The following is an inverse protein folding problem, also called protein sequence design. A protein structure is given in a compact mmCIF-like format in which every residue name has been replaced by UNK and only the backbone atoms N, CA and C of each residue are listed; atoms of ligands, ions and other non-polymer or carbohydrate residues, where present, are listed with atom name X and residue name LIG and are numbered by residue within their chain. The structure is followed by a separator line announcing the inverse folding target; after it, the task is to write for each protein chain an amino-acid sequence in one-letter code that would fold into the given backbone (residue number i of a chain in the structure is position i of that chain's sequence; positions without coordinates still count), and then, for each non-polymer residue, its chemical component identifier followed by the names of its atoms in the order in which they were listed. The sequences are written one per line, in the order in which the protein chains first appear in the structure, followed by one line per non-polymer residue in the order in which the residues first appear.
data_IF_664403412171
#
_entry.id   IF_664403412171
#
_cell.length_a   1.000
_cell.length_b   1.000
_cell.length_c   1.000
_cell.angle_alpha   90.00
_cell.angle_beta   90.00
_cell.angle_gamma   90.00
#
_symmetry.space_group_name_H-M   'P 1'
#
loop_
_entity.id
_entity.type
_entity.pdbx_description
1 polymer ?
#
# COMPACT_ATOMS: atom_id res chain seq x y z
N UNK A 1 49.09 -54.80 9.48
CA UNK A 1 48.11 -55.08 9.29
C UNK A 1 47.26 -53.95 9.84
N UNK A 2 47.21 -52.60 8.88
CA UNK A 2 46.51 -51.37 9.14
C UNK A 2 45.32 -51.14 8.76
N UNK A 3 44.37 -51.42 8.81
CA UNK A 3 42.73 -51.38 8.67
C UNK A 3 42.35 -49.62 8.72
N UNK A 4 42.21 -49.06 7.38
CA UNK A 4 42.04 -47.92 7.10
C UNK A 4 40.53 -47.71 7.28
N UNK A 5 39.83 -47.69 8.08
CA UNK A 5 38.43 -47.24 7.97
C UNK A 5 38.37 -45.90 7.26
N UNK A 6 37.33 -45.44 6.04
CA UNK A 6 36.98 -44.95 5.85
C UNK A 6 35.40 -44.16 6.23
N UNK A 7 35.57 -43.30 6.88
CA UNK A 7 34.42 -42.56 7.33
C UNK A 7 33.68 -41.68 5.99
N UNK A 8 32.75 -42.25 5.65
CA UNK A 8 31.83 -41.97 4.45
C UNK A 8 31.07 -40.90 4.83
N UNK A 9 31.34 -39.40 4.83
CA UNK A 9 30.51 -38.11 5.49
C UNK A 9 28.72 -38.33 4.34
N UNK A 10 27.86 -38.80 4.69
CA UNK A 10 26.78 -38.59 4.00
C UNK A 10 26.18 -37.32 4.44
N UNK A 11 26.68 -36.24 3.07
CA UNK A 11 25.77 -34.62 3.68
C UNK A 11 24.27 -35.17 3.36
N UNK A 12 23.62 -35.08 3.60
CA UNK A 12 22.07 -34.76 4.14
C UNK A 12 21.88 -33.39 3.19
N UNK A 13 21.15 -33.03 2.24
CA UNK A 13 20.77 -31.83 1.27
C UNK A 13 19.75 -31.39 2.97
N UNK A 14 20.34 -30.32 3.18
CA UNK A 14 19.46 -29.61 3.99
C UNK A 14 18.32 -29.15 3.13
N UNK A 15 16.69 -29.74 3.18
CA UNK A 15 15.59 -29.37 2.49
C UNK A 15 15.30 -27.65 2.97
N UNK A 16 15.69 -27.14 2.35
CA UNK A 16 14.83 -25.46 2.71
C UNK A 16 13.34 -25.61 3.28
N UNK A 17 13.22 -25.38 4.34
CA UNK A 17 11.87 -25.33 4.61
C UNK A 17 11.33 -24.64 3.83
N UNK A 18 10.72 -24.90 3.04
CA UNK A 18 9.16 -24.11 2.67
C UNK A 18 8.44 -23.30 3.76
N UNK A 19 8.64 -22.12 3.59
CA UNK A 19 7.72 -21.01 4.60
C UNK A 19 6.81 -21.42 3.90
N UNK A 20 5.60 -21.70 4.58
CA UNK A 20 4.40 -21.88 4.68
C UNK A 20 3.62 -20.34 4.19
N UNK A 21 3.58 -20.12 2.83
CA UNK A 21 2.46 -19.33 2.14
C UNK A 21 3.40 -18.04 1.58
N UNK A 22 4.08 -17.60 1.74
CA UNK A 22 4.91 -16.65 1.14
C UNK A 22 5.61 -17.01 -0.24
N UNK A 23 6.45 -18.14 -0.88
CA UNK A 23 7.16 -18.40 -1.75
C UNK A 23 6.55 -19.01 -2.98
N UNK A 24 4.95 -18.95 -2.72
CA UNK A 24 4.46 -19.21 -4.25
C UNK A 24 4.19 -18.10 -4.94
N UNK A 25 4.59 -18.27 -6.27
CA UNK A 25 3.99 -16.76 -7.11
C UNK A 25 3.28 -16.39 -6.87
N UNK A 26 2.86 -15.22 -7.27
CA UNK A 26 1.40 -14.64 -6.86
C UNK A 26 0.75 -15.14 -8.78
N UNK A 27 -0.23 -15.84 -7.90
CA UNK A 27 -1.20 -15.98 -9.52
C UNK A 27 -1.65 -15.42 -10.03
N UNK A 28 -1.44 -13.62 -9.72
CA UNK A 28 -2.29 -11.93 -10.13
C UNK A 28 -1.50 -11.94 -11.37
N UNK A 29 -2.21 -11.88 -12.30
CA UNK A 29 -1.15 -11.20 -13.70
C UNK A 29 -1.69 -9.47 -14.04
N UNK A 30 -1.14 -9.09 -14.17
CA UNK A 30 -1.09 -7.48 -13.87
C UNK A 30 -1.70 -7.29 -15.78
N UNK A 31 -2.76 -6.29 -16.08
CA UNK A 31 -3.29 -6.33 -17.32
C UNK A 31 -3.72 -4.71 -17.23
N UNK A 32 -3.32 -3.91 -16.28
CA UNK A 32 -3.08 -2.61 -16.50
C UNK A 32 -2.23 -1.99 -15.69
N UNK A 33 -0.80 -1.05 -15.75
CA UNK A 33 0.01 -0.50 -15.21
C UNK A 33 0.34 0.81 -15.65
N UNK A 34 -0.15 2.42 -15.25
CA UNK A 34 0.06 3.42 -15.22
C UNK A 34 0.72 4.44 -14.36
N UNK A 35 1.89 5.21 -14.88
CA UNK A 35 2.07 5.69 -13.71
C UNK A 35 1.72 7.29 -13.59
N UNK A 36 1.67 7.82 -13.07
CA UNK A 36 1.06 9.31 -12.26
C UNK A 36 1.79 10.47 -11.94
N UNK A 37 2.79 10.54 -11.96
CA UNK A 37 4.17 10.72 -11.18
C UNK A 37 4.58 9.73 -10.27
N UNK A 38 4.06 9.96 -8.58
CA UNK A 38 3.94 9.24 -7.67
C UNK A 38 3.27 8.00 -7.83
N UNK A 39 1.84 8.66 -8.38
CA UNK A 39 0.93 7.28 -8.00
C UNK A 39 0.90 6.68 -9.23
N UNK A 40 0.17 5.03 -8.93
CA UNK A 40 0.39 3.90 -9.84
C UNK A 40 -1.03 3.75 -9.63
N UNK A 41 -2.03 3.60 -11.02
CA UNK A 41 -2.90 2.62 -11.41
C UNK A 41 -2.53 1.50 -11.76
N UNK A 42 -3.06 0.75 -11.17
CA UNK A 42 -2.80 -0.81 -11.39
C UNK A 42 -3.72 -1.84 -11.74
N UNK A 43 -4.18 -2.44 -12.63
CA UNK A 43 -5.38 -3.18 -12.56
C UNK A 43 -4.60 -4.81 -12.68
N UNK A 44 -4.82 -5.66 -12.11
CA UNK A 44 -4.69 -7.27 -12.08
C UNK A 44 -5.81 -8.24 -12.48
N UNK A 45 -5.63 -9.56 -12.50
CA UNK A 45 -6.66 -10.67 -12.63
C UNK A 45 -5.68 -11.64 -12.36
N UNK A 46 -6.80 -12.41 -12.00
CA UNK A 46 -6.11 -14.46 -11.49
C UNK A 46 -7.46 -15.14 -12.34
N UNK A 47 -7.44 -16.57 -12.15
CA UNK A 47 -8.68 -17.57 -12.03
C UNK A 47 -8.41 -18.32 -10.60
N UNK A 48 -9.27 -17.68 -10.46
CA UNK A 48 -10.07 -18.28 -9.23
C UNK A 48 -11.24 -19.35 -8.97
N UNK A 49 -10.48 -20.75 -8.93
CA UNK A 49 -11.80 -22.11 -9.36
C UNK A 49 -12.49 -21.74 -11.14
N UNK A 50 -11.94 -21.77 -11.93
CA UNK A 50 -12.40 -21.36 -13.02
C UNK A 50 -13.17 -20.11 -13.46
N UNK A 51 -13.19 -19.29 -12.26
CA UNK A 51 -13.68 -17.84 -12.74
C UNK A 51 -12.72 -16.84 -12.70
N UNK A 52 -12.84 -15.74 -13.26
CA UNK A 52 -12.08 -14.14 -13.46
C UNK A 52 -12.81 -13.72 -12.54
N UNK A 53 -11.24 -13.63 -11.53
CA UNK A 53 -11.49 -12.55 -10.29
C UNK A 53 -10.32 -11.21 -10.98
N UNK A 54 -10.82 -10.26 -11.01
CA UNK A 54 -10.34 -8.90 -11.51
C UNK A 54 -10.30 -7.42 -10.64
N UNK A 55 -9.33 -6.93 -10.19
CA UNK A 55 -9.29 -5.65 -9.20
C UNK A 55 -8.52 -4.07 -9.94
N UNK A 56 -8.98 -3.16 -9.58
CA UNK A 56 -8.04 -2.10 -10.21
C UNK A 56 -8.01 -1.12 -8.72
N UNK A 57 -6.52 -0.66 -8.27
CA UNK A 57 -6.06 0.09 -7.46
C UNK A 57 -5.08 1.07 -7.75
N UNK A 58 -5.43 2.39 -6.87
CA UNK A 58 -4.62 3.06 -6.80
C UNK A 58 -3.20 2.87 -5.78
N UNK A 59 -2.02 2.72 -6.09
CA UNK A 59 -0.49 2.45 -5.38
C UNK A 59 -0.21 3.59 -5.16
N UNK A 60 0.69 4.14 -3.73
CA UNK A 60 1.65 4.55 -3.85
C UNK A 60 2.66 3.92 -2.41
N UNK A 61 3.93 3.30 -2.80
CA UNK A 61 4.86 3.00 -1.66
C UNK A 61 5.90 3.97 -1.39
N UNK A 62 5.99 4.20 -0.35
CA UNK A 62 7.47 4.83 0.06
C UNK A 62 7.99 4.52 1.12
N UNK A 63 9.69 4.39 0.72
CA UNK A 63 10.65 3.33 1.72
C UNK A 63 11.57 4.63 1.82
N UNK A 64 11.45 5.27 2.99
CA UNK A 64 11.72 6.63 3.95
C UNK A 64 12.88 5.85 5.29
N UNK A 65 12.87 4.27 5.08
CA UNK A 65 14.32 3.78 5.61
C UNK A 65 14.80 2.54 4.88
N UNK A 66 16.06 2.29 4.59
CA UNK A 66 16.51 1.34 3.67
C UNK A 66 17.12 -0.05 4.59
N UNK A 67 17.25 -1.56 4.16
CA UNK A 67 17.77 -2.27 5.20
C UNK A 67 18.83 -1.82 5.66
N UNK A 68 19.28 -2.39 7.27
CA UNK A 68 18.50 -3.12 8.04
C UNK A 68 17.37 -3.05 8.67
N UNK A 69 17.02 -1.23 8.62
CA UNK A 69 16.10 -0.95 9.54
C UNK A 69 15.20 -0.36 8.52
N UNK A 70 14.44 -1.17 7.76
CA UNK A 70 13.51 -1.07 6.37
C UNK A 70 12.08 -0.58 7.39
N UNK A 71 11.70 1.00 6.79
CA UNK A 71 10.32 1.10 6.96
C UNK A 71 9.72 1.96 5.52
N UNK A 72 8.84 1.35 5.55
CA UNK A 72 7.84 1.98 4.27
C UNK A 72 5.94 2.29 4.84
N UNK A 73 5.76 3.26 3.71
CA UNK A 73 4.37 3.87 4.20
C UNK A 73 3.98 3.41 3.03
N UNK A 74 2.84 2.62 2.91
CA UNK A 74 1.96 2.25 1.54
C UNK A 74 0.80 3.05 1.67
N UNK A 75 0.03 3.15 0.56
CA UNK A 75 -1.63 4.06 0.60
C UNK A 75 -1.92 2.87 -1.08
N UNK A 76 -3.30 2.64 -0.51
CA UNK A 76 -4.01 1.73 -1.55
C UNK A 76 -5.28 2.65 -1.90
N UNK A 77 -6.20 2.91 -2.60
CA UNK A 77 -7.69 3.24 -3.05
C UNK A 77 -7.99 1.71 -3.67
N UNK A 78 -8.93 1.50 -3.40
CA UNK A 78 -9.64 0.23 -4.05
C UNK A 78 -11.21 0.00 -3.76
N UNK A 79 -11.81 0.06 -4.83
CA UNK A 79 -13.34 -0.54 -4.53
C UNK A 79 -13.58 -1.24 -2.92
N UNK A 80 -14.50 -1.02 -2.61
CA UNK A 80 -15.05 -1.41 -1.36
C UNK A 80 -16.52 -2.29 -2.16
N UNK A 81 -17.26 -2.99 -1.29
CA UNK A 81 -18.64 -3.74 -1.07
C UNK A 81 -19.72 -2.61 -1.73
N UNK A 82 -20.49 -2.74 -2.78
CA UNK A 82 -21.05 -1.64 -2.92
C UNK A 82 -20.70 -0.77 -3.77
N UNK A 83 -19.37 -0.83 -3.96
CA UNK A 83 -18.44 -0.06 -5.35
C UNK A 83 -17.83 1.81 -4.90
N UNK A 84 -18.36 1.90 -3.65
CA UNK A 84 -17.74 2.95 -2.79
C UNK A 84 -16.26 2.58 -2.79
N UNK A 85 -15.54 3.82 -2.42
CA UNK A 85 -13.91 3.82 -2.19
C UNK A 85 -13.88 3.57 -1.06
N UNK A 86 -12.64 2.66 -0.87
CA UNK A 86 -11.89 2.53 0.35
C UNK A 86 -10.47 3.37 0.05
N UNK A 87 -10.08 4.06 1.37
CA UNK A 87 -8.77 4.62 1.21
C UNK A 87 -7.64 3.68 2.60
N UNK A 88 -6.62 2.93 2.17
CA UNK A 88 -6.03 2.17 3.42
C UNK A 88 -4.54 2.64 3.38
N UNK A 89 -4.07 3.25 4.35
CA UNK A 89 -2.56 3.68 4.45
C UNK A 89 -2.14 2.60 5.53
N UNK A 90 -1.35 2.41 4.71
CA UNK A 90 0.06 1.08 5.82
C UNK A 90 0.86 1.83 6.90
N UNK A 91 0.53 1.80 7.70
CA UNK A 91 1.76 2.57 8.87
C UNK A 91 2.41 1.09 9.65
N UNK A 92 3.54 1.50 9.79
CA UNK A 92 3.92 0.40 10.65
C UNK A 92 3.60 0.65 12.01
N UNK A 93 3.68 -0.53 12.85
CA UNK A 93 2.96 -0.92 14.37
C UNK A 93 4.22 -0.26 15.00
N UNK A 94 3.61 0.67 16.07
CA UNK A 94 4.42 1.47 16.77
C UNK A 94 4.47 2.68 16.59
N UNK A 95 4.27 3.35 15.11
CA UNK A 95 4.18 4.67 14.73
C UNK A 95 3.08 5.82 15.50
N UNK A 96 3.53 6.58 16.11
CA UNK A 96 3.14 7.63 16.73
C UNK A 96 3.13 9.14 15.81
N UNK A 97 1.46 9.47 15.90
CA UNK A 97 1.44 10.57 15.50
C UNK A 97 0.38 11.50 15.70
N UNK A 98 0.57 12.60 16.12
CA UNK A 98 -0.03 13.43 16.96
C UNK A 98 -1.08 14.53 16.05
N UNK A 99 -2.45 14.82 16.18
CA UNK A 99 -3.56 15.34 15.83
C UNK A 99 -3.10 16.19 14.93
N UNK A 100 -3.44 16.34 13.30
CA UNK A 100 -2.87 17.37 12.38
C UNK A 100 -1.51 17.10 11.74
N UNK A 101 -1.03 15.97 12.33
CA UNK A 101 0.40 15.79 11.33
C UNK A 101 0.13 14.48 10.57
N UNK A 102 -1.14 14.57 10.13
CA UNK A 102 -1.46 13.48 8.75
C UNK A 102 -2.41 14.71 8.36
N UNK A 103 -1.72 14.95 7.11
CA UNK A 103 -2.86 16.22 6.71
C UNK A 103 -2.51 16.41 5.24
N UNK A 104 -3.33 17.33 4.24
CA UNK A 104 -3.29 17.47 3.59
C UNK A 104 -3.06 19.57 3.42
N UNK A 105 -2.26 19.90 3.19
CA UNK A 105 -1.58 21.23 2.79
C UNK A 105 -1.82 22.12 1.35
N UNK A 106 -2.23 22.89 1.27
CA UNK A 106 -2.63 23.94 -0.18
C UNK A 106 -1.86 25.16 0.34
N UNK A 107 -0.67 25.88 -0.36
CA UNK A 107 -0.32 27.03 0.04
C UNK A 107 -0.03 27.36 1.39
N UNK A 108 0.75 26.31 2.23
CA UNK A 108 0.83 26.31 3.82
C UNK A 108 -0.47 26.53 4.53
N UNK A 109 -1.69 26.05 4.00
CA UNK A 109 -2.64 25.66 4.85
C UNK A 109 -3.25 24.68 4.94
N UNK A 110 -3.18 23.78 6.19
CA UNK A 110 -4.18 22.50 6.36
C UNK A 110 -5.06 22.89 5.71
N UNK A 111 -5.67 21.93 4.68
CA UNK A 111 -7.26 21.90 4.38
C UNK A 111 -8.21 20.61 5.01
N UNK A 112 -7.15 19.30 4.88
CA UNK A 112 -7.47 18.47 5.30
C UNK A 112 -6.54 17.69 6.53
N UNK A 113 -7.53 17.15 7.46
CA UNK A 113 -6.43 16.22 8.64
C UNK A 113 -7.24 15.18 9.46
N UNK A 114 -6.55 14.33 10.07
CA UNK A 114 -7.33 12.64 10.81
C UNK A 114 -7.13 13.30 12.39
N UNK A 115 -8.65 13.02 12.27
CA UNK A 115 -7.97 12.47 14.23
C UNK A 115 -8.46 11.20 14.42
N UNK A 116 -8.20 9.74 13.36
CA UNK A 116 -8.12 8.66 13.57
C UNK A 116 -7.72 7.96 14.73
N UNK A 117 -7.90 7.68 15.11
CA UNK A 117 -6.84 6.53 16.35
C UNK A 117 -6.05 5.87 15.77
N UNK A 118 -6.46 5.01 14.53
CA UNK A 118 -5.70 4.13 14.10
C UNK A 118 -5.19 4.59 13.25
N UNK A 119 -4.75 5.71 12.74
CA UNK A 119 -3.64 6.69 12.14
C UNK A 119 -2.42 6.52 12.94
N UNK A 120 -2.99 7.62 13.99
CA UNK A 120 -2.22 8.32 15.50
C UNK A 120 -1.59 7.60 16.31
N UNK A 121 -1.87 6.13 16.11
CA UNK A 121 -1.28 4.83 16.74
C UNK A 121 -0.60 4.09 15.86
N UNK A 122 -0.47 3.99 14.35
CA UNK A 122 -0.08 3.18 14.13
C UNK A 122 -0.72 1.36 13.71
N UNK A 123 -1.95 1.34 14.10
CA UNK A 123 -2.63 0.30 14.08
C UNK A 123 -3.68 -0.06 13.36
N UNK A 124 -3.85 1.11 12.36
CA UNK A 124 -4.44 0.92 11.42
C UNK A 124 -5.25 2.46 11.07
N UNK A 125 -5.19 2.44 9.33
CA UNK A 125 -5.84 4.05 8.90
C UNK A 125 -6.35 3.56 7.41
N UNK A 126 -7.50 3.41 8.03
CA UNK A 126 -8.43 2.84 6.80
C UNK A 126 -10.14 3.75 6.74
N UNK A 127 -10.25 4.43 5.65
CA UNK A 127 -11.50 5.53 5.37
C UNK A 127 -12.38 4.93 4.61
N UNK A 128 -13.72 4.82 4.90
CA UNK A 128 -14.88 3.98 3.85
C UNK A 128 -16.14 4.76 3.87
N UNK A 129 -16.43 5.40 3.32
CA UNK A 129 -17.81 5.78 3.06
C UNK A 129 -17.61 7.31 3.17
N UNK A 130 -18.35 8.36 3.56
CA UNK A 130 -18.42 9.80 3.09
C UNK A 130 -16.97 10.26 4.01
N UNK A 131 -15.98 9.67 4.77
CA UNK A 131 -14.94 9.84 5.06
C UNK A 131 -13.81 9.48 4.26
N UNK A 132 -13.90 8.59 3.26
CA UNK A 132 -13.46 8.09 2.09
C UNK A 132 -13.76 9.05 0.95
N UNK A 133 -14.74 9.48 0.74
CA UNK A 133 -15.00 10.76 0.06
C UNK A 133 -14.87 12.36 0.32
N UNK A 134 -14.47 12.56 1.75
CA UNK A 134 -14.14 13.55 1.68
C UNK A 134 -12.52 13.67 1.84
N UNK A 135 -11.74 12.36 1.51
CA UNK A 135 -10.10 12.97 1.82
C UNK A 135 -9.78 12.29 0.20
N UNK A 136 -10.46 11.57 -0.35
CA UNK A 136 -10.73 11.69 -1.98
C UNK A 136 -11.09 13.20 -2.57
N UNK A 137 -11.49 13.93 -2.39
CA UNK A 137 -12.58 15.18 -3.25
C UNK A 137 -10.87 15.91 -2.45
N UNK A 138 -10.11 16.12 -1.51
CA UNK A 138 -9.22 16.50 -0.93
C UNK A 138 -7.78 16.36 -1.62
N UNK A 139 -7.53 14.96 -2.15
CA UNK A 139 -6.77 14.92 -2.57
C UNK A 139 -6.89 15.05 -4.06
N UNK A 140 -8.19 15.16 -4.94
CA UNK A 140 -8.30 15.32 -5.97
C UNK A 140 -7.72 17.00 -6.72
N UNK A 141 -8.30 17.54 -5.13
CA UNK A 141 -8.37 18.93 -5.42
C UNK A 141 -6.65 19.66 -5.41
N UNK A 142 -5.54 18.41 -5.34
CA UNK A 142 -4.37 18.62 -5.39
C UNK A 142 -3.26 19.27 -3.93
N UNK A 143 -2.44 20.33 -4.10
CA UNK A 143 -1.62 19.99 -3.35
C UNK A 143 -0.64 19.22 -2.17
N UNK A 144 -0.20 19.23 -1.00
CA UNK A 144 0.76 17.92 -0.45
C UNK A 144 0.19 17.21 0.46
N UNK A 145 0.47 15.85 0.44
CA UNK A 145 0.39 14.91 1.64
C UNK A 145 1.07 15.29 2.83
N UNK A 146 1.25 15.60 4.22
CA UNK A 146 2.20 15.40 4.70
C UNK A 146 1.94 14.76 5.89
N UNK A 147 2.96 13.81 6.50
CA UNK A 147 2.93 12.88 7.42
C UNK A 147 4.12 12.73 8.25
N UNK A 148 3.82 14.01 9.57
CA UNK A 148 5.36 14.06 10.43
C UNK A 148 4.33 13.05 11.61
N UNK A 149 5.52 12.03 11.83
CA UNK A 149 5.60 11.24 12.84
C UNK A 149 6.37 10.68 13.53
N UNK A 150 6.21 9.87 14.41
CA UNK A 150 8.00 9.45 15.31
C UNK A 150 7.72 7.51 14.55
N UNK A 151 8.49 7.24 14.20
CA UNK A 151 8.85 5.63 13.79
C UNK A 151 9.04 5.15 14.96
N UNK A 152 8.43 3.55 14.93
CA UNK A 152 8.90 2.58 15.90
C UNK A 152 10.35 2.56 16.97
N UNK A 153 10.96 3.09 16.17
CA UNK A 153 12.59 3.15 16.41
C UNK A 153 12.81 4.62 16.93
N UNK A 154 11.86 5.64 17.24
CA UNK A 154 11.93 6.84 17.51
C UNK A 154 12.29 7.73 16.93
N UNK A 155 12.88 7.59 15.87
CA UNK A 155 13.57 8.23 14.74
C UNK A 155 11.69 9.16 13.99
N UNK A 156 11.95 10.56 14.27
CA UNK A 156 10.96 12.09 13.80
C UNK A 156 11.55 11.64 12.11
N UNK A 157 10.23 11.25 11.79
CA UNK A 157 9.64 11.38 9.73
C UNK A 157 9.08 12.66 9.51
N UNK A 158 9.63 13.18 8.69
CA UNK A 158 8.44 14.40 7.95
C UNK A 158 8.41 13.98 6.36
N UNK A 159 7.73 13.03 5.91
CA UNK A 159 7.31 12.56 4.41
C UNK A 159 6.22 13.30 4.05
N UNK A 160 6.65 13.79 2.68
CA UNK A 160 5.80 14.23 1.64
C UNK A 160 5.60 13.84 0.38
N UNK A 161 3.59 13.81 0.41
CA UNK A 161 3.41 12.81 -1.26
C UNK A 161 2.75 14.35 -1.86
N UNK A 162 3.25 14.69 -2.89
CA UNK A 162 2.17 15.87 -4.11
C UNK A 162 1.65 14.75 -4.75
N UNK A 163 0.35 15.57 -4.74
CA UNK A 163 -0.94 15.25 -5.00
C UNK A 163 -1.09 15.31 -6.53
N UNK A 164 0.00 16.31 -7.30
CA UNK A 164 -0.40 16.50 -8.34
C UNK A 164 -1.18 15.60 -9.51
N UNK A 165 -0.17 14.04 -9.67
CA UNK A 165 -0.47 13.69 -10.26
C UNK A 165 -1.75 12.35 -9.69
N UNK A 166 -2.80 12.79 -8.97
CA UNK A 166 -3.25 12.34 -7.81
C UNK A 166 -5.01 12.04 -8.90
N UNK A 167 -4.78 13.30 -9.00
CA UNK A 167 -6.43 13.56 -10.05
C UNK A 167 -6.08 12.42 -11.26
N UNK A 168 -4.86 12.50 -12.12
CA UNK A 168 -4.78 11.79 -13.34
C UNK A 168 -5.13 10.27 -12.99
N UNK A 169 -4.39 10.20 -12.09
CA UNK A 169 -4.43 8.85 -11.67
C UNK A 169 -5.96 8.19 -10.94
N UNK A 170 -6.59 8.87 -10.56
CA UNK A 170 -7.70 8.55 -10.29
C UNK A 170 -8.63 8.59 -11.21
N UNK A 171 -8.85 9.39 -12.52
CA UNK A 171 -9.60 9.26 -13.49
C UNK A 171 -9.30 8.15 -14.44
N UNK A 172 -7.63 7.92 -14.33
CA UNK A 172 -7.31 6.66 -15.33
C UNK A 172 -7.81 5.35 -14.34
N UNK A 173 -8.44 5.16 -12.91
CA UNK A 173 -7.95 4.26 -12.20
C UNK A 173 -10.12 4.23 -12.37
N UNK A 174 -10.82 5.20 -12.59
CA UNK A 174 -12.18 5.12 -12.71
C UNK A 174 -12.38 4.30 -14.13
N UNK A 175 -11.48 4.87 -15.02
CA UNK A 175 -11.54 4.55 -16.89
C UNK A 175 -11.44 2.87 -16.84
N UNK A 176 -10.25 2.27 -15.56
CA UNK A 176 -10.09 1.11 -16.03
C UNK A 176 -11.23 0.41 -14.78
N UNK A 177 -11.85 1.07 -14.11
CA UNK A 177 -13.01 0.03 -13.11
C UNK A 177 -14.06 0.08 -14.44
N UNK A 178 -14.72 1.19 -15.18
CA UNK A 178 -15.72 0.64 -15.93
C UNK A 178 -15.28 0.02 -17.40
N UNK A 179 -14.15 -0.38 -17.23
CA UNK A 179 -13.70 -1.07 -18.73
C UNK A 179 -13.57 -2.48 -18.33
N UNK A 180 -13.84 -2.46 -16.77
CA UNK A 180 -13.74 -4.09 -16.71
C UNK A 180 -14.88 -4.70 -16.08
N UNK A 181 -16.42 -3.77 -15.55
CA UNK A 181 -17.52 -3.75 -14.83
C UNK A 181 -17.15 -3.65 -13.42
N UNK A 182 -16.50 -3.16 -12.78
CA UNK A 182 -15.88 -3.18 -11.64
C UNK A 182 -16.31 -1.60 -11.09
N UNK A 183 -17.53 -1.05 -12.08
CA UNK A 183 -18.20 -0.28 -11.68
C UNK A 183 -19.71 -0.48 -11.16
N UNK A 184 -20.39 0.34 -9.59
CA UNK A 184 -22.16 -0.21 -9.98
C UNK A 184 -22.76 0.31 -11.32
N UNK A 185 -23.63 0.14 -12.06
CA UNK A 185 -24.22 0.68 -13.21
C UNK A 185 -24.80 1.63 -12.30
#
# INVERSE_FOLDING_TARGET
MRWLFALSLFATPLAAQDQDGNDRPSNWRVTHHAIHDIWNTICDERDENGALAQRCYIRRVDVFSPQPNFAAQFFFLTPNEGLNSEIEFGLELGTLTAPGNFRIERKGTSVWHTNRVGCLTGTGCTFNGAAAETLLTEMRAGGDFRFTFRARHGASQDLTWPLEGFEPAYADYRAQLAKRGLTSP
#
